data_IF_705826973088
#
_entry.id   IF_705826973088
#
_cell.length_a   1.000
_cell.length_b   1.000
_cell.length_c   1.000
_cell.angle_alpha   90.00
_cell.angle_beta   90.00
_cell.angle_gamma   90.00
#
_symmetry.space_group_name_H-M   'P 1'
#
loop_
_entity.id
_entity.type
_entity.pdbx_description
1 polymer ?
#
# COMPACT_ATOMS: atom_id res chain seq x y z
N UNK A 1 24.50 8.78 -24.04
CA UNK A 1 22.72 9.37 -24.64
C UNK A 1 21.95 8.76 -23.45
N UNK A 2 22.36 7.40 -22.48
CA UNK A 2 21.88 6.55 -21.94
C UNK A 2 20.91 6.97 -20.39
N UNK A 3 21.69 8.18 -19.84
CA UNK A 3 21.54 8.80 -18.43
C UNK A 3 19.96 9.53 -18.64
N UNK A 4 19.71 10.23 -19.70
CA UNK A 4 18.07 11.02 -19.82
C UNK A 4 17.08 10.06 -19.70
N UNK A 5 17.36 8.90 -20.49
CA UNK A 5 16.53 7.77 -20.43
C UNK A 5 15.85 7.05 -19.37
N UNK A 6 16.79 7.05 -18.52
CA UNK A 6 16.65 6.36 -17.30
C UNK A 6 16.20 7.28 -16.47
N UNK A 7 16.66 8.18 -15.96
CA UNK A 7 16.30 9.04 -15.18
C UNK A 7 14.52 9.22 -15.46
N UNK A 8 14.08 9.52 -16.58
CA UNK A 8 13.17 10.13 -17.23
C UNK A 8 11.84 8.70 -17.01
N UNK A 9 12.95 7.79 -17.12
CA UNK A 9 11.91 6.43 -16.85
C UNK A 9 11.79 5.86 -15.64
N UNK A 10 12.82 6.37 -14.50
CA UNK A 10 12.66 6.02 -13.10
C UNK A 10 11.51 7.26 -12.57
N UNK A 11 11.40 8.40 -12.99
CA UNK A 11 10.65 9.54 -12.71
C UNK A 11 9.37 8.80 -12.97
N UNK A 12 8.86 8.74 -14.25
CA UNK A 12 7.56 8.05 -14.44
C UNK A 12 7.40 6.73 -13.76
N UNK A 13 8.10 6.05 -13.61
CA UNK A 13 7.92 4.49 -12.61
C UNK A 13 7.05 5.04 -10.90
N UNK A 14 8.16 6.22 -10.49
CA UNK A 14 8.07 7.07 -9.39
C UNK A 14 6.53 7.46 -9.03
N UNK A 15 5.92 7.99 -10.07
CA UNK A 15 4.84 9.09 -10.11
C UNK A 15 4.09 7.86 -10.24
N UNK A 16 4.12 7.17 -10.81
CA UNK A 16 2.82 5.56 -10.97
C UNK A 16 2.57 5.05 -9.69
N UNK A 17 3.75 4.51 -8.95
CA UNK A 17 4.13 4.08 -7.47
C UNK A 17 2.94 4.88 -6.64
N UNK A 18 3.64 6.46 -7.09
CA UNK A 18 2.60 6.91 -5.82
C UNK A 18 1.42 7.00 -5.93
N UNK A 19 1.00 6.72 -7.07
CA UNK A 19 -0.66 6.79 -7.29
C UNK A 19 -1.24 6.18 -6.80
N UNK A 20 -0.33 4.48 -7.27
CA UNK A 20 -0.93 3.37 -6.71
C UNK A 20 -1.00 2.74 -5.48
N UNK A 21 0.09 4.09 -4.27
CA UNK A 21 0.10 3.38 -3.20
C UNK A 21 -0.77 4.22 -2.73
N UNK A 22 -1.53 5.75 -2.83
CA UNK A 22 -1.97 6.81 -2.26
C UNK A 22 -2.81 6.14 -2.49
N UNK A 23 -3.47 5.34 -3.77
CA UNK A 23 -5.24 4.96 -3.52
C UNK A 23 -5.42 3.89 -2.89
N UNK A 24 -4.07 2.56 -2.71
CA UNK A 24 -4.10 1.90 -1.50
C UNK A 24 -4.83 2.35 -0.54
N UNK A 25 -4.07 3.63 0.13
CA UNK A 25 -4.17 4.04 1.50
C UNK A 25 -5.52 4.73 1.58
N UNK A 26 -5.78 5.66 0.57
CA UNK A 26 -7.40 6.46 0.52
C UNK A 26 -8.23 5.15 0.90
N UNK A 27 -8.09 4.09 -0.22
CA UNK A 27 -9.16 3.15 0.09
C UNK A 27 -8.98 2.44 1.45
N UNK A 28 -7.81 2.23 2.40
CA UNK A 28 -7.84 1.70 3.63
C UNK A 28 -8.66 3.23 4.57
N UNK A 29 -8.22 4.45 4.07
CA UNK A 29 -8.75 5.65 5.39
C UNK A 29 -10.27 5.50 5.02
N UNK A 30 -10.72 5.19 3.80
CA UNK A 30 -12.23 5.64 3.90
C UNK A 30 -12.68 4.26 4.10
N UNK A 31 -12.53 3.20 4.72
CA UNK A 31 -13.23 1.75 5.24
C UNK A 31 -13.58 2.19 6.67
N UNK A 32 -14.57 2.53 6.94
CA UNK A 32 -15.37 2.34 7.75
C UNK A 32 -15.43 1.47 8.67
N UNK A 33 -15.39 0.08 8.13
CA UNK A 33 -14.65 -1.00 8.30
C UNK A 33 -13.07 -1.24 9.28
N UNK A 34 -12.62 -0.19 8.91
CA UNK A 34 -11.01 -0.20 9.85
C UNK A 34 -11.31 0.14 11.43
N UNK A 35 -12.49 0.97 11.40
CA UNK A 35 -13.15 1.08 12.68
C UNK A 35 -13.81 -0.27 13.27
N UNK A 36 -14.12 -0.73 12.73
CA UNK A 36 -15.06 -1.79 13.21
C UNK A 36 -13.82 -3.49 13.23
N UNK A 37 -12.92 -3.21 12.51
CA UNK A 37 -11.80 -4.16 12.90
C UNK A 37 -10.93 -3.34 14.38
N UNK A 38 -11.11 -2.39 14.31
CA UNK A 38 -10.19 -1.60 15.88
C UNK A 38 -11.22 -1.79 16.96
N UNK A 39 -13.08 -2.05 16.70
CA UNK A 39 -13.71 -2.54 18.05
C UNK A 39 -13.68 -4.17 17.72
N UNK A 40 -13.24 -4.73 16.63
CA UNK A 40 -13.24 -6.39 17.57
C UNK A 40 -12.11 -6.54 17.94
N UNK A 41 -11.08 -6.12 17.55
CA UNK A 41 -9.66 -6.27 18.49
C UNK A 41 -9.99 -6.05 19.98
N UNK A 42 -10.67 -5.21 20.39
CA UNK A 42 -11.50 -5.46 21.55
C UNK A 42 -12.81 -6.61 22.33
N UNK A 43 -13.38 -6.78 21.40
CA UNK A 43 -13.67 -8.24 21.51
C UNK A 43 -15.26 -7.82 20.73
N UNK A 44 -15.68 -6.70 20.57
CA UNK A 44 -16.81 -6.78 20.01
C UNK A 44 -17.38 -7.34 18.82
N UNK A 45 -17.78 -8.56 18.37
CA UNK A 45 -17.76 -9.38 17.55
C UNK A 45 -19.20 -9.08 16.87
N UNK A 46 -19.96 -8.06 16.97
CA UNK A 46 -21.08 -7.79 16.23
C UNK A 46 -21.50 -7.21 14.41
N UNK A 47 -19.94 -7.13 14.68
CA UNK A 47 -20.06 -6.67 12.87
C UNK A 47 -19.29 -7.22 11.86
N UNK A 48 -19.05 -8.65 12.19
CA UNK A 48 -18.32 -9.40 12.01
C UNK A 48 -18.65 -9.98 9.93
N UNK A 49 -20.14 -9.55 10.13
CA UNK A 49 -21.19 -10.40 9.03
C UNK A 49 -21.01 -9.15 8.08
N UNK A 50 -20.27 -7.63 8.18
CA UNK A 50 -20.04 -6.65 7.00
C UNK A 50 -19.04 -6.32 7.03
N UNK A 51 -17.98 -7.36 7.43
CA UNK A 51 -16.31 -6.97 6.79
C UNK A 51 -15.99 -7.34 5.93
N UNK A 52 -16.45 -7.68 4.96
CA UNK A 52 -16.65 -9.26 3.10
C UNK A 52 -17.10 -8.07 2.36
N UNK A 53 -17.20 -6.35 2.01
CA UNK A 53 -17.55 -5.46 1.29
C UNK A 53 -16.75 -4.89 0.64
N UNK A 54 -15.65 -4.65 1.23
CA UNK A 54 -14.23 -4.38 0.70
C UNK A 54 -13.24 -5.16 -0.21
N UNK A 55 -12.75 -4.63 -1.43
CA UNK A 55 -11.40 -4.85 -1.91
C UNK A 55 -10.35 -4.20 -1.79
N UNK A 56 -9.50 -4.28 -1.82
CA UNK A 56 -8.66 -3.35 -2.26
C UNK A 56 -8.23 -3.26 -3.58
N UNK A 57 -7.85 -2.27 -4.73
CA UNK A 57 -7.28 -1.93 -5.73
C UNK A 57 -6.40 -2.94 -5.98
N UNK A 58 -6.35 -2.95 -7.84
CA UNK A 58 -5.48 -4.02 -8.53
C UNK A 58 -3.85 -3.59 -8.91
N UNK A 59 -3.14 -4.13 -8.52
CA UNK A 59 -1.54 -3.68 -8.12
C UNK A 59 -0.94 -3.52 -9.27
N UNK A 60 -1.82 -2.83 -10.19
CA UNK A 60 -1.15 -3.13 -11.85
C UNK A 60 -0.14 -1.97 -12.02
N UNK A 61 0.28 -1.44 -11.44
CA UNK A 61 1.27 -0.54 -11.86
C UNK A 61 2.74 -1.87 -10.91
N UNK A 62 2.41 -1.55 -9.91
CA UNK A 62 3.58 -3.31 -9.14
C UNK A 62 3.71 -3.98 -10.20
N UNK A 63 2.67 -4.61 -10.20
CA UNK A 63 2.62 -5.99 -11.06
C UNK A 63 3.80 -5.76 -12.61
N UNK A 64 2.85 -5.19 -13.14
CA UNK A 64 3.62 -4.65 -14.88
C UNK A 64 4.52 -4.02 -14.70
N UNK A 65 5.09 -3.69 -13.21
CA UNK A 65 7.03 -3.29 -13.56
C UNK A 65 7.80 -3.74 -12.25
N UNK A 66 7.78 -4.75 -11.87
CA UNK A 66 8.32 -5.69 -11.09
C UNK A 66 9.74 -5.16 -11.28
N UNK A 67 9.59 -6.07 -12.50
CA UNK A 67 11.29 -6.08 -13.48
C UNK A 67 12.18 -4.69 -13.66
N UNK A 68 11.19 -3.47 -13.35
CA UNK A 68 12.23 -2.52 -13.25
C UNK A 68 12.32 -1.82 -12.15
N UNK A 69 11.77 -2.24 -11.22
CA UNK A 69 12.22 -1.64 -9.50
C UNK A 69 13.64 -1.87 -9.52
N UNK A 70 14.62 -2.21 -10.57
CA UNK A 70 15.69 -2.03 -10.49
C UNK A 70 16.36 -0.78 -10.68
N UNK A 71 14.97 0.39 -10.76
CA UNK A 71 15.69 1.53 -11.32
C UNK A 71 15.74 2.47 -9.65
N UNK A 72 15.30 1.73 -9.19
CA UNK A 72 15.05 2.69 -7.44
C UNK A 72 17.13 1.90 -6.61
N UNK A 73 17.25 2.64 -5.63
CA UNK A 73 17.95 1.58 -5.06
C UNK A 73 17.60 0.24 -4.12
N UNK A 74 18.59 -0.15 -3.41
CA UNK A 74 18.24 -1.56 -2.79
C UNK A 74 17.03 -1.95 -1.88
N UNK A 75 17.51 -0.28 -0.90
CA UNK A 75 16.81 -0.22 0.25
C UNK A 75 14.96 0.07 -0.28
N UNK A 76 14.97 0.91 -1.23
CA UNK A 76 13.61 1.47 -1.58
C UNK A 76 13.18 0.43 -2.55
N UNK A 77 13.66 -0.24 -3.38
CA UNK A 77 13.18 -1.48 -3.49
C UNK A 77 12.48 -2.71 -2.62
N UNK A 78 13.46 -3.24 -2.07
CA UNK A 78 12.68 -3.98 -0.91
C UNK A 78 11.65 -3.26 0.10
N UNK A 79 11.52 -1.96 0.34
CA UNK A 79 10.20 -1.10 1.07
C UNK A 79 9.14 -1.20 0.32
N UNK A 80 9.15 -0.96 -1.11
CA UNK A 80 8.37 -1.39 -2.59
C UNK A 80 7.97 -2.35 -2.69
N UNK A 81 8.64 -3.18 -2.62
CA UNK A 81 8.19 -4.93 -2.70
C UNK A 81 7.36 -5.40 -1.46
N UNK A 82 7.71 -5.04 -0.19
CA UNK A 82 7.45 -5.60 1.36
C UNK A 82 5.72 -4.64 1.00
N UNK A 83 6.03 -3.67 0.58
CA UNK A 83 4.26 -2.84 0.96
C UNK A 83 3.57 -3.36 -0.09
N UNK A 84 4.02 -3.87 -1.05
CA UNK A 84 2.74 -4.85 -2.08
C UNK A 84 2.47 -6.13 -1.48
N UNK A 85 3.36 -6.75 -0.80
CA UNK A 85 3.33 -8.15 -0.42
C UNK A 85 2.23 -7.79 0.77
N UNK A 86 2.64 -6.60 1.66
CA UNK A 86 1.78 -6.89 2.70
C UNK A 86 0.31 -6.11 2.44
N UNK A 87 0.24 -5.45 1.44
CA UNK A 87 -1.21 -5.09 1.02
C UNK A 87 -1.89 -6.67 -0.01
N UNK A 88 -1.09 -7.76 -0.07
CA UNK A 88 -1.77 -9.23 -0.67
C UNK A 88 -2.07 -9.57 0.42
N UNK A 89 -1.43 -9.51 1.42
CA UNK A 89 -1.86 -9.93 3.12
C UNK A 89 -3.39 -9.69 3.00
N UNK A 90 -3.17 -7.81 3.20
CA UNK A 90 -4.60 -7.89 3.74
C UNK A 90 -5.88 -8.29 3.09
N UNK A 91 -5.29 -8.02 1.53
CA UNK A 91 -6.57 -9.00 0.47
C UNK A 91 -6.65 -9.75 1.11
N UNK A 92 -5.87 -10.73 1.00
CA UNK A 92 -6.27 -11.96 1.38
C UNK A 92 -6.86 -12.44 3.08
N UNK A 93 -6.91 -11.24 4.15
CA UNK A 93 -7.80 -11.26 5.15
C UNK A 93 -8.88 -10.81 4.94
N UNK A 94 -9.14 -9.78 3.89
CA UNK A 94 -10.43 -9.67 3.79
C UNK A 94 -11.80 -10.32 3.17
N UNK A 95 -10.69 -11.16 2.09
CA UNK A 95 -11.46 -12.48 1.66
C UNK A 95 -11.53 -13.26 2.49
N UNK A 96 -10.95 -13.74 3.15
CA UNK A 96 -10.77 -14.58 4.19
C UNK A 96 -12.75 -14.38 5.01
N UNK A 97 -12.68 -13.31 5.65
CA UNK A 97 -13.72 -12.45 5.92
C UNK A 97 -15.09 -12.48 5.08
N UNK A 98 -15.11 -11.92 3.79
CA UNK A 98 -15.45 -11.77 3.67
C UNK A 98 -16.67 -13.33 2.70
N UNK A 99 -15.71 -14.79 2.57
CA UNK A 99 -15.89 -16.11 2.45
C UNK A 99 -16.33 -16.78 3.56
N UNK A 100 -16.17 -16.03 4.95
CA UNK A 100 -16.47 -17.20 6.15
C UNK A 100 -17.57 -17.66 6.51
N UNK A 101 -19.05 -17.98 5.78
CA UNK A 101 -20.15 -17.78 6.38
C UNK A 101 -20.72 -19.19 6.81
N UNK A 102 -19.41 -19.86 7.00
CA UNK A 102 -19.64 -21.43 8.10
C UNK A 102 -18.35 -21.49 9.11
N UNK A 103 -17.37 -20.61 9.14
CA UNK A 103 -16.18 -20.97 9.30
C UNK A 103 -16.12 -20.30 10.95
N UNK A 104 -14.96 -21.12 11.61
CA UNK A 104 -15.29 -20.47 13.39
C UNK A 104 -15.28 -19.22 13.83
N UNK A 105 -15.70 -18.99 14.50
CA UNK A 105 -16.02 -17.17 14.38
C UNK A 105 -14.25 -16.91 15.42
N UNK A 106 -13.70 -18.06 15.73
CA UNK A 106 -12.26 -17.56 16.32
C UNK A 106 -11.46 -17.20 14.94
N UNK A 107 -11.53 -18.41 13.90
CA UNK A 107 -10.62 -18.37 12.47
C UNK A 107 -10.83 -16.66 12.08
N UNK A 108 -12.71 -16.45 12.01
CA UNK A 108 -12.53 -14.94 11.40
C UNK A 108 -12.30 -13.69 12.51
N UNK A 109 -12.12 -14.05 13.84
CA UNK A 109 -11.50 -13.03 14.72
C UNK A 109 -10.02 -13.11 14.66
N UNK A 110 -9.65 -14.03 14.19
CA UNK A 110 -7.68 -14.15 13.68
C UNK A 110 -7.82 -13.36 12.77
N UNK A 111 -8.42 -13.62 11.45
CA UNK A 111 -8.42 -12.49 10.12
C UNK A 111 -8.72 -11.19 10.50
N UNK A 112 -9.74 -11.00 11.56
CA UNK A 112 -9.64 -9.22 11.26
C UNK A 112 -8.52 -8.85 12.42
N UNK A 113 -8.02 -9.14 13.20
CA UNK A 113 -6.73 -8.92 14.12
C UNK A 113 -5.59 -9.13 12.96
N UNK A 114 -5.69 -10.09 12.22
CA UNK A 114 -4.30 -9.65 11.40
C UNK A 114 -4.40 -8.69 9.81
N UNK A 115 -5.55 -8.70 9.28
CA UNK A 115 -6.39 -7.71 8.99
C UNK A 115 -5.86 -5.84 9.83
N UNK A 116 -6.26 -5.83 10.64
CA UNK A 116 -5.82 -4.79 11.24
C UNK A 116 -4.65 -4.25 11.44
N UNK A 117 -3.52 -5.43 11.78
CA UNK A 117 -1.92 -5.18 11.52
C UNK A 117 -1.56 -4.83 10.21
N UNK A 118 -1.95 -5.38 9.27
CA UNK A 118 -2.00 -5.21 8.20
C UNK A 118 -1.73 -3.69 7.46
N UNK A 119 -3.07 -3.11 8.29
CA UNK A 119 -3.67 -1.71 7.94
C UNK A 119 -2.55 -0.92 8.67
N UNK A 120 -2.50 -1.65 9.89
CA UNK A 120 -1.68 -0.27 10.82
C UNK A 120 -0.39 -0.05 10.09
N UNK A 121 0.51 -1.68 9.50
CA UNK A 121 1.86 -1.15 9.03
C UNK A 121 1.41 -0.78 7.53
N UNK A 122 0.48 -0.61 6.80
CA UNK A 122 0.73 -0.63 5.19
C UNK A 122 0.86 1.19 5.87
N UNK A 123 -0.26 1.72 6.92
CA UNK A 123 -0.47 3.41 6.73
C UNK A 123 1.23 3.73 7.30
N UNK A 124 1.73 2.96 8.03
CA UNK A 124 3.11 3.74 8.41
C UNK A 124 4.66 3.71 7.42
N UNK A 125 3.88 2.26 6.92
CA UNK A 125 4.99 1.95 5.19
C UNK A 125 4.86 2.83 4.27
N UNK A 126 3.53 3.39 3.84
CA UNK A 126 2.76 4.03 3.01
C UNK A 126 3.40 5.22 3.25
N UNK A 127 3.32 6.40 4.42
CA UNK A 127 3.73 7.67 4.55
C UNK A 127 5.29 7.61 3.82
N UNK A 128 5.69 6.88 4.77
CA UNK A 128 7.80 6.91 4.24
C UNK A 128 7.76 6.64 2.92
N UNK A 129 7.41 5.51 2.26
CA UNK A 129 7.67 5.35 1.28
C UNK A 129 6.68 6.34 -0.04
N UNK A 130 5.71 7.05 0.14
CA UNK A 130 5.79 8.20 -0.68
C UNK A 130 6.48 9.59 -0.79
N UNK A 131 6.81 9.30 0.99
CA UNK A 131 7.99 10.78 0.92
C UNK A 131 9.13 10.57 0.20
N UNK A 132 9.60 9.04 0.21
CA UNK A 132 10.76 9.01 -0.25
C UNK A 132 10.43 8.57 -2.18
N UNK A 133 8.86 8.04 -2.23
CA UNK A 133 9.37 8.26 -3.93
C UNK A 133 9.18 9.65 -4.53
N UNK A 134 8.12 10.90 -3.34
CA UNK A 134 8.20 12.00 -4.02
C UNK A 134 9.74 12.52 -4.32
N UNK A 135 10.92 12.23 -3.72
CA UNK A 135 12.28 13.23 -4.31
C UNK A 135 12.81 12.73 -5.28
N UNK A 136 12.24 11.36 -6.38
CA UNK A 136 12.42 11.11 -7.58
C UNK A 136 11.55 12.16 -8.40
N UNK A 137 10.44 12.84 -7.94
CA UNK A 137 9.31 12.97 -8.83
C UNK A 137 9.38 14.71 -8.64
N UNK A 138 10.08 14.99 -7.39
CA UNK A 138 10.08 16.93 -7.44
C UNK A 138 11.42 17.26 -7.97
N UNK A 139 10.89 18.25 -9.00
CA UNK A 139 12.57 18.69 -9.83
C UNK A 139 13.17 19.10 -8.85
N UNK A 140 14.01 19.01 -7.79
CA UNK A 140 15.42 19.98 -7.53
C UNK A 140 15.70 21.22 -9.25
N UNK A 141 14.79 22.35 -8.28
CA UNK A 141 15.19 23.59 -9.12
C UNK A 141 16.28 23.29 -9.46
N UNK A 142 16.89 23.51 -10.59
CA UNK A 142 18.35 24.13 -11.05
C UNK A 142 18.54 25.39 -9.79
N UNK A 143 19.56 25.08 -9.58
CA UNK A 143 20.33 26.84 -8.41
C UNK A 143 19.89 27.44 -9.46
N UNK A 144 19.30 28.80 -9.30
CA UNK A 144 19.62 29.94 -10.13
C UNK A 144 21.09 30.30 -9.60
N UNK A 145 21.73 30.21 -11.22
CA UNK A 145 23.48 30.80 -11.35
C UNK A 145 23.07 32.07 -10.94
N UNK A 146 23.02 32.53 -9.74
CA UNK A 146 23.13 34.27 -9.69
C UNK A 146 24.29 35.02 -10.18
N UNK A 147 23.93 35.23 -11.29
CA UNK A 147 25.19 36.70 -11.80
C UNK A 147 24.88 37.30 -11.71
N UNK A 148 25.97 37.67 -10.59
CA UNK A 148 25.96 39.66 -10.41
C UNK A 148 27.18 39.49 -10.06
#
# INVERSE_FOLDING_TARGET
MLLFGQSRSRRGLASALIGEITAIIEDMEGFEEVRRLEEMDIGADEHLGELGAFTLPKFSVFESNVDRLNLFDAATQRQIAYFFTRAGGLAGHLHALASARDESKDLCRQHAVDAQREINCLSELGDDLLRDLRKFVSRRQPGTISRA
#
